data_IF_434231947705
#
_entry.id   IF_434231947705
#
_cell.length_a   1.000
_cell.length_b   1.000
_cell.length_c   1.000
_cell.angle_alpha   90.00
_cell.angle_beta   90.00
_cell.angle_gamma   90.00
#
_symmetry.space_group_name_H-M   'P 1'
#
loop_
_entity.id
_entity.type
_entity.pdbx_description
1 polymer ?
#
# COMPACT_ATOMS: atom_id res chain seq x y z
N UNK A 1 8.57 -0.95 -13.81
CA UNK A 1 7.54 0.19 -12.93
C UNK A 1 7.84 1.64 -12.79
N UNK A 2 6.99 1.99 -12.72
CA UNK A 2 6.71 3.70 -12.80
C UNK A 2 7.04 4.48 -11.54
N UNK A 3 7.99 5.33 -11.77
CA UNK A 3 8.32 5.89 -10.02
C UNK A 3 7.21 6.71 -9.40
N UNK A 4 6.36 6.81 -9.87
CA UNK A 4 4.67 7.23 -9.07
C UNK A 4 4.16 5.20 -7.96
N UNK A 5 4.14 4.27 -9.15
CA UNK A 5 4.18 3.28 -8.20
C UNK A 5 5.13 2.79 -7.35
N UNK A 6 6.53 3.05 -7.28
CA UNK A 6 7.49 2.74 -6.68
C UNK A 6 7.10 3.55 -5.13
N UNK A 7 6.74 4.69 -5.72
CA UNK A 7 6.46 5.55 -4.18
C UNK A 7 5.19 5.49 -3.75
N UNK A 8 4.33 4.53 -4.49
CA UNK A 8 3.39 4.50 -3.37
C UNK A 8 3.59 3.03 -2.53
N UNK A 9 4.16 1.95 -3.54
CA UNK A 9 4.58 0.88 -2.81
C UNK A 9 5.18 1.20 -1.81
N UNK A 10 6.34 1.98 -1.72
CA UNK A 10 7.33 2.05 -0.11
C UNK A 10 6.06 2.92 1.09
N UNK A 11 4.95 3.78 0.68
CA UNK A 11 4.01 4.49 1.34
C UNK A 11 3.37 3.14 2.20
N UNK A 12 2.80 1.94 0.88
CA UNK A 12 2.42 0.95 1.41
C UNK A 12 2.79 0.39 2.31
N UNK A 13 4.17 -0.17 1.81
CA UNK A 13 4.65 -0.69 3.42
C UNK A 13 5.24 -0.40 4.40
N UNK A 14 5.80 1.17 4.23
CA UNK A 14 5.51 2.29 5.17
C UNK A 14 4.66 2.01 6.72
N UNK A 15 3.17 2.26 5.71
CA UNK A 15 1.81 2.36 6.55
C UNK A 15 1.54 0.80 7.17
N UNK A 16 2.06 -0.24 6.44
CA UNK A 16 1.70 -1.61 7.09
C UNK A 16 2.99 -2.11 8.29
N UNK A 17 4.00 -1.49 8.05
CA UNK A 17 5.20 -1.70 9.17
C UNK A 17 4.85 -0.79 10.16
N UNK A 18 4.22 0.06 9.92
CA UNK A 18 3.92 1.31 11.40
C UNK A 18 2.67 0.77 12.01
N UNK A 19 1.32 -0.31 11.50
CA UNK A 19 0.88 -0.47 11.80
C UNK A 19 1.16 -1.79 12.36
N UNK A 20 1.73 -2.75 11.92
CA UNK A 20 2.50 -4.02 12.66
C UNK A 20 2.97 -3.82 13.96
N UNK A 21 3.57 -2.48 13.92
CA UNK A 21 4.23 -2.21 15.15
C UNK A 21 3.04 -1.60 16.12
N UNK A 22 2.01 -1.02 16.36
CA UNK A 22 1.14 -0.40 16.25
C UNK A 22 -0.05 -1.63 17.08
N UNK A 23 -0.35 -1.83 15.94
CA UNK A 23 -1.92 -3.00 16.48
C UNK A 23 -1.64 -4.48 16.26
N UNK A 24 -0.55 -5.23 16.03
CA UNK A 24 -0.54 -6.18 16.63
C UNK A 24 -0.98 -6.94 15.14
N UNK A 25 -1.70 -6.09 14.01
CA UNK A 25 -2.19 -6.60 12.54
C UNK A 25 -2.17 -5.73 11.99
N UNK A 26 -2.18 -5.89 10.34
CA UNK A 26 -2.02 -4.82 9.48
C UNK A 26 -3.03 -5.33 8.36
N UNK A 27 -3.88 -4.41 8.11
CA UNK A 27 -4.30 -4.67 6.97
C UNK A 27 -4.57 -3.72 5.61
N UNK A 28 -4.12 -4.35 4.99
CA UNK A 28 -2.85 -3.83 3.65
C UNK A 28 -4.33 -3.31 2.59
N UNK A 29 -5.93 -4.24 2.93
CA UNK A 29 -6.25 -3.56 1.92
C UNK A 29 -7.02 -2.09 2.32
N UNK A 30 -7.34 -1.83 4.15
CA UNK A 30 -7.89 -0.32 4.50
C UNK A 30 -6.76 0.57 4.23
N UNK A 31 -5.50 0.04 4.24
CA UNK A 31 -4.42 0.98 3.50
C UNK A 31 -4.26 1.62 2.60
N UNK A 32 -4.85 0.78 1.46
CA UNK A 32 -4.88 1.41 0.01
C UNK A 32 -5.94 1.79 0.22
N UNK A 33 -7.18 1.25 0.66
CA UNK A 33 -8.71 1.89 0.77
C UNK A 33 -8.50 3.62 0.83
N UNK A 34 -7.72 3.88 2.18
CA UNK A 34 -7.61 5.27 2.59
C UNK A 34 -6.88 6.04 1.39
N UNK A 35 -5.64 5.24 1.13
CA UNK A 35 -5.15 6.25 0.02
C UNK A 35 -5.76 6.64 -1.44
N UNK A 36 -6.64 5.15 -1.86
CA UNK A 36 -7.61 5.97 -2.95
C UNK A 36 -8.74 7.02 -2.78
N UNK A 37 -8.74 6.97 -1.03
CA UNK A 37 -9.95 8.10 -0.80
C UNK A 37 -9.77 9.29 -1.11
N UNK A 38 -8.34 9.49 -0.58
CA UNK A 38 -7.12 10.69 -0.25
C UNK A 38 -6.83 11.07 -2.10
N UNK A 39 -6.73 10.45 -3.10
CA UNK A 39 -5.95 10.43 -4.26
C UNK A 39 -6.38 9.08 -5.01
N UNK A 40 -7.91 9.63 -5.43
CA UNK A 40 -8.91 8.79 -6.31
C UNK A 40 -7.91 8.77 -8.28
N UNK A 41 -7.33 10.09 -8.53
CA UNK A 41 -6.40 9.91 -9.51
C UNK A 41 -5.64 9.01 -9.51
N UNK A 42 -4.79 8.44 -8.79
CA UNK A 42 -4.04 7.98 -8.06
C UNK A 42 -4.48 6.12 -8.02
N UNK A 43 -5.50 6.20 -8.33
CA UNK A 43 -6.30 4.72 -8.46
C UNK A 43 -5.55 3.55 -8.71
N UNK A 44 -5.63 3.75 -10.09
CA UNK A 44 -4.33 2.55 -10.77
C UNK A 44 -2.60 2.38 -10.05
N UNK A 45 -2.61 3.22 -9.78
CA UNK A 45 -1.06 3.32 -9.52
C UNK A 45 -0.99 2.71 -7.72
N UNK A 46 -1.79 3.18 -7.65
CA UNK A 46 -2.37 2.51 -5.91
C UNK A 46 -2.66 1.09 -6.25
N UNK A 47 -3.66 0.69 -6.88
CA UNK A 47 -3.67 -1.01 -6.68
C UNK A 47 -2.64 -1.83 -7.63
N UNK A 48 -2.09 -1.06 -8.35
CA UNK A 48 -0.84 -2.20 -8.69
C UNK A 48 0.40 -2.00 -7.90
N UNK A 49 0.70 -0.78 -6.84
CA UNK A 49 1.44 -1.04 -5.50
C UNK A 49 0.70 -2.04 -5.01
N UNK A 50 -0.29 -1.88 -4.43
CA UNK A 50 -0.76 -2.98 -3.39
C UNK A 50 -0.67 -4.08 -3.77
N UNK A 51 -0.86 -4.74 -5.35
CA UNK A 51 -0.62 -6.33 -5.50
C UNK A 51 0.67 -6.34 -5.20
N UNK A 52 1.91 -5.64 -5.74
CA UNK A 52 3.49 -5.65 -5.28
C UNK A 52 3.28 -5.77 -4.45
N UNK A 53 2.90 -4.86 -2.76
CA UNK A 53 3.56 -5.15 -2.03
C UNK A 53 2.89 -6.68 -1.13
N UNK A 54 1.43 -6.89 -1.33
CA UNK A 54 0.62 -8.37 -1.14
C UNK A 54 1.56 -9.47 -1.56
N UNK A 55 2.22 -9.79 -2.97
CA UNK A 55 3.39 -10.45 -3.80
C UNK A 55 4.24 -10.41 -2.47
N UNK A 56 4.99 -9.53 -2.21
CA UNK A 56 6.21 -9.15 -1.54
C UNK A 56 5.92 -9.96 -0.13
N UNK A 57 4.86 -9.76 0.39
CA UNK A 57 4.41 -10.25 1.69
C UNK A 57 4.03 -11.67 2.01
N UNK A 58 3.62 -12.24 0.95
CA UNK A 58 3.30 -13.54 1.00
C UNK A 58 4.52 -14.19 0.23
N UNK A 59 4.69 -13.97 -0.68
CA UNK A 59 6.28 -14.68 -1.27
C UNK A 59 7.18 -15.17 -0.03
#
# INVERSE_FOLDING_TARGET
>A
MNAEILSFVEKIEAAVLNDLVTTDTSDLYEIAVEMIAEDKEAFQHICQAYEVVKHNMLG
#
